data_IF_195938496796
#
_entry.id   IF_195938496796
#
_cell.length_a   1.000
_cell.length_b   1.000
_cell.length_c   1.000
_cell.angle_alpha   90.00
_cell.angle_beta   90.00
_cell.angle_gamma   90.00
#
_symmetry.space_group_name_H-M   'P 1'
#
loop_
_entity.id
_entity.type
_entity.pdbx_description
1 polymer ?
#
# COMPACT_ATOMS: atom_id res chain seq x y z
N UNK A 1 46.71 -9.71 4.55
CA UNK A 1 45.36 -10.45 5.35
C UNK A 1 44.57 -9.65 5.31
N UNK A 2 43.02 -9.79 4.17
CA UNK A 2 42.37 -9.06 4.43
C UNK A 2 41.43 -8.94 5.28
N UNK A 3 41.14 -7.51 5.87
CA UNK A 3 40.18 -7.45 6.96
C UNK A 3 39.05 -7.99 6.61
N UNK A 4 38.45 -9.08 7.32
CA UNK A 4 37.07 -9.49 7.31
C UNK A 4 36.32 -8.72 8.36
N UNK A 5 35.21 -7.87 7.57
CA UNK A 5 33.56 -7.28 8.31
C UNK A 5 32.83 -7.91 8.69
N UNK A 6 32.36 -8.42 9.65
CA UNK A 6 31.19 -9.50 10.26
C UNK A 6 30.17 -9.07 10.37
N UNK A 7 29.06 -9.22 10.00
CA UNK A 7 27.61 -8.88 10.90
C UNK A 7 26.65 -9.80 11.86
N UNK A 8 26.50 -9.64 13.03
CA UNK A 8 25.73 -10.44 13.59
C UNK A 8 24.31 -10.06 13.88
N UNK A 9 23.59 -11.18 13.53
CA UNK A 9 22.06 -11.10 12.97
C UNK A 9 21.31 -11.60 14.94
N UNK A 10 20.45 -10.84 14.86
CA UNK A 10 19.68 -10.75 16.13
C UNK A 10 18.24 -11.61 15.93
N UNK A 11 17.77 -12.63 16.57
CA UNK A 11 16.70 -12.69 16.38
C UNK A 11 15.49 -12.19 16.85
N UNK A 12 14.19 -11.77 15.81
CA UNK A 12 13.62 -10.72 15.93
C UNK A 12 12.33 -11.19 16.83
N UNK A 13 12.24 -11.50 18.30
CA UNK A 13 11.29 -11.58 18.77
C UNK A 13 10.84 -11.59 20.32
N UNK A 14 10.56 -10.89 21.10
CA UNK A 14 10.22 -10.77 22.26
C UNK A 14 11.86 -10.36 23.73
N UNK A 15 11.49 -9.25 24.19
CA UNK A 15 12.33 -9.78 25.64
C UNK A 15 11.66 -10.74 26.58
N UNK A 16 12.15 -11.89 26.71
CA UNK A 16 11.83 -12.65 27.10
C UNK A 16 11.68 -12.50 28.99
N UNK A 17 11.08 -12.58 29.51
CA UNK A 17 10.96 -12.05 30.89
C UNK A 17 11.34 -13.23 31.83
N UNK A 18 12.62 -13.08 31.56
CA UNK A 18 13.40 -13.87 32.73
C UNK A 18 12.92 -14.01 33.98
N UNK A 19 12.58 -15.51 34.60
CA UNK A 19 11.88 -15.68 36.07
C UNK A 19 13.41 -15.59 36.84
N UNK A 20 13.91 -14.40 37.90
CA UNK A 20 14.78 -14.48 38.26
C UNK A 20 14.88 -15.14 39.69
N UNK A 21 13.89 -16.39 40.18
CA UNK A 21 13.64 -17.07 40.54
C UNK A 21 14.33 -18.35 40.97
N UNK A 22 14.65 -19.54 41.07
CA UNK A 22 14.49 -20.47 41.01
C UNK A 22 14.24 -21.20 42.41
N UNK A 23 13.00 -22.55 42.28
CA UNK A 23 12.99 -22.87 43.69
C UNK A 23 14.00 -23.80 43.52
N UNK A 24 15.01 -23.87 44.58
CA UNK A 24 15.84 -25.30 44.76
C UNK A 24 15.40 -25.94 45.57
N UNK A 25 15.02 -26.94 45.14
CA UNK A 25 14.54 -28.62 45.44
C UNK A 25 15.59 -28.82 46.69
N UNK A 26 16.67 -29.20 46.82
CA UNK A 26 17.13 -28.87 47.80
C UNK A 26 17.48 -28.64 48.95
N UNK A 27 16.97 -27.23 49.05
CA UNK A 27 17.08 -26.32 50.04
C UNK A 27 15.76 -25.47 50.54
N UNK A 28 14.31 -25.93 49.80
CA UNK A 28 13.25 -25.61 49.48
C UNK A 28 13.17 -23.90 50.00
N UNK A 29 14.20 -23.36 49.02
CA UNK A 29 13.89 -22.00 49.48
C UNK A 29 14.15 -21.52 47.98
N UNK A 30 13.16 -20.25 47.21
CA UNK A 30 13.62 -19.64 46.22
C UNK A 30 15.17 -18.62 46.10
N UNK A 31 15.83 -19.10 45.26
CA UNK A 31 16.86 -18.48 45.36
C UNK A 31 17.17 -17.38 43.89
N UNK A 32 17.33 -16.53 44.44
CA UNK A 32 17.50 -15.30 43.35
C UNK A 32 18.86 -15.35 42.91
N UNK A 33 18.76 -15.56 41.29
CA UNK A 33 20.03 -16.52 40.57
C UNK A 33 20.61 -14.95 39.76
N UNK A 34 20.26 -14.14 39.78
CA UNK A 34 20.87 -12.77 38.66
C UNK A 34 21.00 -11.56 39.84
N UNK A 35 22.01 -11.73 40.27
CA UNK A 35 22.79 -10.80 41.29
C UNK A 35 23.84 -9.96 39.92
N UNK A 36 23.84 -10.68 39.27
CA UNK A 36 25.52 -10.18 37.99
C UNK A 36 24.76 -10.33 36.21
N UNK A 37 23.34 -10.41 35.94
CA UNK A 37 23.24 -10.00 34.65
C UNK A 37 23.40 -9.02 34.03
N UNK A 38 24.45 -8.23 33.93
CA UNK A 38 24.63 -7.02 33.18
C UNK A 38 24.23 -7.74 31.33
N UNK A 39 23.40 -6.77 30.96
CA UNK A 39 23.29 -7.23 29.24
C UNK A 39 24.09 -7.69 28.70
N UNK A 40 23.31 -9.25 28.62
CA UNK A 40 24.53 -10.03 27.72
C UNK A 40 24.18 -9.69 26.39
N UNK A 41 24.97 -9.54 25.48
CA UNK A 41 24.56 -9.55 24.04
C UNK A 41 25.02 -10.70 23.91
N UNK A 42 24.37 -12.11 23.24
CA UNK A 42 25.22 -13.29 22.53
C UNK A 42 25.65 -12.84 21.28
N UNK A 43 26.72 -13.35 20.47
CA UNK A 43 27.14 -12.83 19.04
C UNK A 43 27.41 -14.79 18.89
N UNK A 44 26.74 -15.28 18.45
CA UNK A 44 26.88 -16.92 17.83
C UNK A 44 27.84 -16.97 16.74
N UNK A 45 28.93 -17.60 16.26
CA UNK A 45 29.69 -17.55 15.31
C UNK A 45 29.70 -18.99 15.43
N UNK A 46 29.11 -19.65 13.90
CA UNK A 46 29.06 -21.02 13.35
C UNK A 46 30.94 -20.96 12.69
N UNK A 47 31.77 -22.10 13.31
CA UNK A 47 33.03 -22.51 12.75
C UNK A 47 34.27 -22.04 12.79
N UNK A 48 34.40 -20.92 13.69
CA UNK A 48 35.10 -19.42 14.12
C UNK A 48 35.88 -20.50 16.06
N UNK A 49 36.73 -20.74 16.38
CA UNK A 49 37.53 -21.33 17.20
C UNK A 49 37.63 -20.31 18.23
N UNK A 50 37.31 -20.37 19.55
CA UNK A 50 37.45 -19.18 20.61
C UNK A 50 38.77 -18.22 20.09
N UNK A 51 39.60 -19.08 19.98
CA UNK A 51 41.03 -18.30 19.48
C UNK A 51 41.44 -17.31 18.73
N UNK A 52 40.72 -17.21 17.82
CA UNK A 52 40.09 -16.35 16.65
C UNK A 52 39.40 -15.45 16.50
N UNK A 53 38.60 -15.12 17.43
CA UNK A 53 37.45 -14.36 18.06
C UNK A 53 38.44 -12.99 18.01
N UNK A 54 40.02 -13.09 18.33
CA UNK A 54 40.22 -11.74 18.80
C UNK A 54 40.72 -10.86 17.48
N UNK A 55 40.57 -11.81 16.11
CA UNK A 55 41.32 -11.19 15.08
C UNK A 55 39.87 -10.10 14.43
N UNK A 56 38.64 -10.19 15.10
CA UNK A 56 37.74 -9.24 14.34
C UNK A 56 37.28 -7.91 15.34
N UNK A 57 37.11 -6.58 14.48
CA UNK A 57 36.84 -5.61 14.66
C UNK A 57 35.27 -5.20 14.93
N UNK A 58 34.89 -4.60 15.82
CA UNK A 58 33.18 -3.94 16.16
C UNK A 58 33.27 -2.64 15.50
N UNK A 59 32.43 -2.10 14.47
CA UNK A 59 32.52 -0.86 14.02
C UNK A 59 31.21 -0.14 14.50
N UNK A 60 30.99 0.68 14.90
CA UNK A 60 30.55 1.88 15.43
C UNK A 60 28.62 2.35 15.55
N UNK A 61 28.48 3.06 16.62
CA UNK A 61 27.26 3.58 17.32
C UNK A 61 26.52 4.99 16.55
N UNK A 62 25.83 5.04 15.60
CA UNK A 62 25.08 6.62 15.44
C UNK A 62 24.41 7.49 16.82
N UNK A 63 24.34 8.55 16.93
CA UNK A 63 24.43 9.08 18.33
C UNK A 63 25.14 8.85 19.73
N UNK A 64 26.29 8.22 19.79
CA UNK A 64 26.65 8.63 21.29
C UNK A 64 28.67 8.85 21.31
N UNK A 65 28.52 9.28 22.20
CA UNK A 65 30.37 9.10 21.99
C UNK A 65 31.35 8.38 21.60
N UNK A 66 31.68 8.39 20.06
CA UNK A 66 32.28 7.18 19.89
C UNK A 66 33.26 5.84 20.28
N UNK A 67 32.76 4.90 20.40
CA UNK A 67 33.49 3.63 20.51
C UNK A 67 35.08 3.89 20.11
N UNK A 68 36.35 3.97 20.69
CA UNK A 68 37.77 4.04 19.99
C UNK A 68 37.39 3.21 18.53
N UNK A 69 37.80 3.69 17.54
CA UNK A 69 38.22 3.53 16.52
C UNK A 69 38.84 1.96 16.74
N UNK A 70 38.67 0.68 15.47
CA UNK A 70 39.36 -0.46 15.99
C UNK A 70 39.27 -0.96 17.62
N UNK A 71 38.17 -0.83 18.42
CA UNK A 71 38.69 -1.89 19.54
C UNK A 71 38.29 -3.27 19.02
N UNK A 72 39.15 -4.48 19.52
CA UNK A 72 39.18 -5.43 19.61
C UNK A 72 38.26 -6.18 20.45
N UNK A 73 37.67 -7.10 20.21
CA UNK A 73 36.66 -7.81 20.83
C UNK A 73 37.09 -8.40 22.25
N UNK A 74 38.81 -8.81 21.78
CA UNK A 74 39.55 -9.33 23.17
C UNK A 74 39.40 -8.21 24.09
N UNK A 75 39.13 -6.69 24.05
CA UNK A 75 39.30 -6.17 25.01
C UNK A 75 38.28 -5.88 25.45
N UNK A 76 37.26 -6.67 25.04
CA UNK A 76 36.05 -6.48 25.47
C UNK A 76 35.86 -7.63 26.57
N UNK A 77 37.08 -7.39 27.71
CA UNK A 77 36.66 -8.29 28.87
C UNK A 77 35.35 -8.35 29.78
N UNK A 78 35.06 -9.57 29.96
CA UNK A 78 33.86 -10.14 30.89
C UNK A 78 33.74 -8.90 32.12
N UNK A 79 32.50 -8.17 32.15
CA UNK A 79 32.47 -7.34 32.99
C UNK A 79 32.03 -6.07 33.29
N UNK A 80 32.71 -5.30 31.93
CA UNK A 80 32.52 -3.66 31.74
C UNK A 80 30.91 -3.74 31.30
N UNK A 81 30.47 -2.04 31.55
CA UNK A 81 29.52 -1.38 31.86
C UNK A 81 29.88 -0.58 30.39
N UNK A 82 28.98 -0.54 29.11
CA UNK A 82 29.66 0.56 28.51
C UNK A 82 28.91 1.60 29.10
N UNK A 83 29.63 2.87 28.90
CA UNK A 83 29.54 4.12 30.09
C UNK A 83 28.25 5.02 29.25
N UNK A 84 27.82 4.84 28.32
CA UNK A 84 26.72 5.41 27.06
C UNK A 84 25.68 3.94 26.99
N UNK A 85 24.85 3.98 26.67
CA UNK A 85 24.23 3.29 25.77
C UNK A 85 24.71 2.23 24.44
N UNK A 86 24.73 1.30 24.49
CA UNK A 86 25.23 0.54 22.96
C UNK A 86 24.05 0.62 21.99
N UNK A 87 23.51 1.49 21.28
CA UNK A 87 22.57 1.05 20.09
C UNK A 87 23.01 0.45 18.94
N UNK A 88 22.61 -0.98 18.62
CA UNK A 88 22.50 -1.64 17.85
C UNK A 88 21.57 -1.13 16.67
N UNK A 89 21.64 -0.94 15.25
CA UNK A 89 20.34 -0.52 14.16
C UNK A 89 20.98 -1.74 12.97
N UNK A 90 19.60 -2.36 12.81
CA UNK A 90 20.27 -3.49 11.81
C UNK A 90 20.68 -2.84 10.73
N UNK A 91 21.37 -3.41 9.57
CA UNK A 91 22.04 -2.35 8.31
C UNK A 91 20.38 -2.29 7.07
N UNK A 92 19.70 -2.76 7.39
CA UNK A 92 17.80 -2.44 6.97
C UNK A 92 17.45 -1.64 7.57
N UNK A 93 17.93 -1.14 8.48
CA UNK A 93 18.02 0.24 9.10
C UNK A 93 18.72 1.44 8.78
N UNK A 94 19.65 1.58 7.79
CA UNK A 94 20.74 1.99 7.88
C UNK A 94 20.42 3.15 7.11
N UNK A 95 19.98 2.88 5.53
CA UNK A 95 19.26 3.49 4.61
C UNK A 95 18.29 2.66 3.48
N UNK A 96 17.24 2.99 3.66
CA UNK A 96 16.23 2.62 2.54
C UNK A 96 16.40 4.43 1.63
N UNK A 97 16.87 3.94 0.22
CA UNK A 97 16.93 5.35 -0.43
C UNK A 97 15.31 6.27 -0.05
N UNK A 98 15.70 7.59 -0.59
CA UNK A 98 14.43 7.80 -0.47
C UNK A 98 14.05 7.74 -2.06
N UNK A 99 12.21 8.05 -1.91
CA UNK A 99 11.94 7.44 -3.47
C UNK A 99 12.40 8.38 -4.31
N UNK A 100 12.82 7.32 -5.79
CA UNK A 100 12.78 7.75 -7.17
C UNK A 100 12.20 8.00 -7.85
N UNK A 101 11.33 9.41 -8.46
CA UNK A 101 10.15 9.45 -9.12
C UNK A 101 10.13 8.77 -10.51
N UNK A 102 11.60 8.92 -11.04
CA UNK A 102 12.26 9.11 -12.07
C UNK A 102 12.10 7.09 -12.91
N UNK A 103 12.20 6.35 -11.24
CA UNK A 103 12.04 5.40 -11.45
C UNK A 103 10.21 4.80 -11.65
N UNK A 104 9.74 5.42 -11.34
CA UNK A 104 7.89 5.31 -11.29
C UNK A 104 7.67 4.78 -12.75
N UNK A 105 7.12 3.47 -12.59
CA UNK A 105 5.89 3.36 -13.87
C UNK A 105 4.57 2.66 -13.29
N UNK A 106 3.85 3.26 -14.07
CA UNK A 106 2.53 2.95 -13.46
C UNK A 106 1.97 1.85 -13.87
N UNK A 107 1.11 1.07 -12.87
CA UNK A 107 0.85 -0.63 -13.52
C UNK A 107 -0.04 -0.76 -12.56
N UNK A 108 -0.80 -1.93 -13.69
CA UNK A 108 -2.19 -2.87 -13.37
C UNK A 108 -1.81 -4.11 -12.78
N UNK A 109 -1.51 -4.26 -11.51
CA UNK A 109 -1.24 -5.43 -10.64
C UNK A 109 -2.31 -6.17 -10.74
N UNK A 110 -3.45 -6.26 -10.80
CA UNK A 110 -4.56 -6.57 -11.04
C UNK A 110 -5.17 -7.21 -12.31
N UNK A 111 -4.51 -6.38 -13.21
CA UNK A 111 -4.94 -7.00 -14.67
C UNK A 111 -3.81 -7.38 -15.54
N UNK A 112 -4.38 -8.72 -16.49
CA UNK A 112 -3.57 -8.92 -16.99
C UNK A 112 -2.80 -8.92 -18.01
N UNK A 113 -1.65 -8.49 -18.02
CA UNK A 113 -0.40 -8.38 -18.80
C UNK A 113 -0.03 -9.13 -20.34
N UNK A 114 -1.14 -8.65 -20.75
CA UNK A 114 -0.79 -8.95 -22.36
C UNK A 114 0.60 -9.16 -22.41
N UNK A 115 1.59 -9.71 -22.92
CA UNK A 115 2.72 -9.37 -23.69
C UNK A 115 2.30 -9.01 -25.20
N UNK A 116 3.08 -7.66 -25.22
CA UNK A 116 2.78 -6.63 -26.61
C UNK A 116 1.38 -6.04 -27.12
N UNK A 117 0.94 -5.04 -25.68
CA UNK A 117 -0.19 -4.11 -26.08
C UNK A 117 0.80 -2.85 -26.41
N UNK A 118 1.70 -3.13 -27.49
CA UNK A 118 2.62 -2.23 -28.56
C UNK A 118 1.82 -1.10 -28.98
N UNK A 119 0.62 -0.13 -28.96
CA UNK A 119 0.40 0.61 -30.37
C UNK A 119 -1.12 0.51 -30.55
N UNK A 120 -1.66 -0.56 -29.78
CA UNK A 120 -3.14 -0.51 -29.69
C UNK A 120 -4.05 0.74 -29.91
N UNK A 121 -4.11 1.40 -30.86
CA UNK A 121 -4.93 2.95 -30.47
C UNK A 121 -6.17 2.37 -30.68
N UNK A 122 -7.07 2.94 -29.51
CA UNK A 122 -8.52 3.12 -29.23
C UNK A 122 -9.32 3.48 -30.74
N UNK A 123 -9.24 2.76 -31.70
CA UNK A 123 -9.69 3.34 -32.95
C UNK A 123 -11.81 3.29 -32.20
N UNK A 124 -12.54 4.29 -33.23
CA UNK A 124 -13.54 4.76 -33.16
C UNK A 124 -14.00 5.11 -32.03
N UNK A 125 -13.15 5.60 -30.82
CA UNK A 125 -13.32 5.99 -29.50
C UNK A 125 -13.54 7.28 -29.54
N UNK A 126 -13.04 8.44 -29.99
CA UNK A 126 -12.70 9.77 -29.48
C UNK A 126 -13.86 10.13 -29.41
N UNK A 127 -14.63 10.56 -29.76
CA UNK A 127 -15.62 11.02 -28.99
C UNK A 127 -16.21 10.51 -27.85
N UNK A 128 -16.32 9.45 -27.67
CA UNK A 128 -16.85 8.76 -26.00
C UNK A 128 -15.78 9.38 -25.29
N UNK A 129 -14.41 9.28 -25.89
CA UNK A 129 -13.32 9.78 -24.79
C UNK A 129 -13.43 11.00 -24.49
N UNK A 130 -13.66 12.28 -25.49
CA UNK A 130 -13.89 13.40 -24.85
C UNK A 130 -15.33 13.77 -24.20
N UNK A 131 -16.31 13.08 -24.58
CA UNK A 131 -17.38 13.31 -23.68
C UNK A 131 -17.23 12.94 -22.35
N UNK A 132 -16.44 12.02 -21.89
CA UNK A 132 -16.34 11.40 -20.75
C UNK A 132 -14.85 12.26 -19.97
N UNK A 133 -13.88 13.01 -21.17
CA UNK A 133 -12.79 13.62 -20.62
C UNK A 133 -13.42 15.85 -20.12
N UNK A 134 -14.79 15.82 -21.26
CA UNK A 134 -15.48 17.01 -20.79
C UNK A 134 -16.16 17.02 -18.99
N UNK A 135 -16.64 15.62 -18.78
CA UNK A 135 -17.04 15.06 -17.52
C UNK A 135 -16.40 15.52 -16.30
N UNK A 136 -15.10 14.88 -16.74
CA UNK A 136 -13.97 14.93 -15.71
C UNK A 136 -13.72 16.10 -15.85
N UNK A 137 -13.59 17.02 -16.38
CA UNK A 137 -13.21 18.17 -16.47
C UNK A 137 -14.00 19.11 -15.19
N UNK A 138 -15.56 19.22 -15.66
CA UNK A 138 -16.30 19.70 -15.29
C UNK A 138 -16.99 19.46 -13.66
N UNK A 139 -15.95 18.00 -13.37
CA UNK A 139 -16.88 17.93 -12.06
C UNK A 139 -16.84 18.69 -10.82
N UNK A 140 -16.12 19.75 -10.67
CA UNK A 140 -16.33 20.64 -9.82
C UNK A 140 -17.97 21.31 -9.46
N UNK A 141 -18.24 21.34 -10.76
CA UNK A 141 -19.58 21.70 -10.85
C UNK A 141 -21.10 20.85 -10.43
N UNK A 142 -20.20 19.68 -10.43
CA UNK A 142 -21.27 18.90 -9.78
C UNK A 142 -22.13 18.85 -8.69
N UNK A 143 -23.48 18.47 -8.70
CA UNK A 143 -24.04 18.64 -7.50
C UNK A 143 -24.30 17.30 -6.59
N UNK A 144 -23.82 15.84 -7.07
CA UNK A 144 -23.84 14.89 -7.12
C UNK A 144 -22.45 14.21 -7.68
N UNK A 145 -22.17 13.18 -6.87
CA UNK A 145 -21.17 12.83 -7.18
C UNK A 145 -21.27 11.66 -8.62
N UNK A 146 -20.02 11.51 -9.77
CA UNK A 146 -20.42 10.68 -11.08
C UNK A 146 -19.40 10.04 -11.22
N UNK A 147 -19.86 8.40 -11.40
CA UNK A 147 -18.90 7.69 -11.48
C UNK A 147 -18.96 7.38 -13.28
N UNK A 148 -17.91 6.67 -13.61
CA UNK A 148 -18.25 6.06 -14.97
C UNK A 148 -18.32 4.57 -15.18
N UNK A 149 -19.59 4.48 -15.71
CA UNK A 149 -20.07 3.02 -16.24
C UNK A 149 -20.14 2.61 -17.14
N UNK A 150 -18.62 2.17 -17.96
CA UNK A 150 -17.78 1.54 -19.09
C UNK A 150 -18.84 0.46 -19.31
N UNK A 151 -19.62 0.56 -20.80
CA UNK A 151 -20.31 -1.06 -21.05
C UNK A 151 -20.01 -1.29 -22.50
N UNK A 152 -20.36 -2.95 -23.22
CA UNK A 152 -19.82 -2.83 -24.14
C UNK A 152 -18.64 -3.48 -25.03
N UNK A 153 -18.26 -3.88 -25.77
CA UNK A 153 -16.95 -4.31 -26.13
C UNK A 153 -15.52 -3.86 -26.18
N UNK A 154 -14.19 -4.85 -25.24
CA UNK A 154 -13.28 -3.63 -25.72
C UNK A 154 -13.26 -2.75 -24.15
N UNK A 155 -14.36 -2.87 -23.22
CA UNK A 155 -14.00 -2.32 -22.23
C UNK A 155 -13.11 -2.31 -21.14
N UNK A 156 -12.63 -3.88 -20.86
CA UNK A 156 -11.15 -3.59 -19.80
C UNK A 156 -9.81 -2.97 -21.03
N UNK A 157 -10.08 -3.15 -22.06
CA UNK A 157 -8.86 -2.21 -22.94
C UNK A 157 -9.43 -1.46 -23.22
N UNK A 158 -10.32 -0.47 -23.24
CA UNK A 158 -10.56 0.90 -23.19
C UNK A 158 -10.25 1.52 -21.47
N UNK A 159 -10.66 0.80 -20.61
CA UNK A 159 -10.23 1.59 -19.39
C UNK A 159 -8.98 1.16 -18.86
N UNK A 160 -8.12 0.50 -19.27
CA UNK A 160 -6.36 0.54 -19.21
C UNK A 160 -5.94 1.43 -20.17
N UNK A 161 -6.67 2.12 -21.62
CA UNK A 161 -5.98 3.09 -22.11
C UNK A 161 -5.86 4.06 -21.82
N UNK A 162 -7.16 4.28 -21.22
CA UNK A 162 -7.50 6.04 -20.17
C UNK A 162 -7.19 5.64 -19.20
N UNK A 163 -6.93 4.65 -17.88
CA UNK A 163 -6.33 5.02 -16.81
C UNK A 163 -5.08 4.50 -17.02
N UNK A 164 -4.08 4.35 -17.93
CA UNK A 164 -2.52 4.73 -18.43
C UNK A 164 -2.28 5.73 -19.19
N UNK A 165 -3.16 6.78 -19.55
CA UNK A 165 -3.05 7.71 -20.23
C UNK A 165 -2.38 7.11 -21.78
N UNK A 166 -2.78 5.87 -22.56
CA UNK A 166 -2.05 5.51 -23.58
C UNK A 166 -3.10 6.10 -24.64
N UNK A 167 -3.52 7.07 -24.77
CA UNK A 167 -4.45 8.03 -25.77
C UNK A 167 -3.86 8.96 -26.78
N UNK A 168 -3.93 9.39 -27.92
CA UNK A 168 -3.55 10.28 -28.65
C UNK A 168 -3.12 11.64 -27.52
N UNK A 169 -2.48 12.69 -28.01
CA UNK A 169 -2.37 13.62 -27.04
C UNK A 169 -3.67 14.85 -26.86
N UNK A 170 -4.48 14.76 -27.90
CA UNK A 170 -5.71 15.52 -28.07
C UNK A 170 -6.71 15.18 -27.18
N UNK A 171 -6.56 13.28 -27.03
CA UNK A 171 -7.60 12.84 -26.48
C UNK A 171 -7.21 12.42 -24.94
N UNK A 172 -5.58 12.84 -24.51
CA UNK A 172 -5.82 13.02 -23.17
C UNK A 172 -6.13 13.41 -21.96
N UNK A 173 -6.76 13.43 -20.53
CA UNK A 173 -7.45 14.03 -19.73
C UNK A 173 -6.15 14.62 -19.21
N UNK A 174 -5.83 16.07 -18.77
CA UNK A 174 -4.99 16.61 -17.82
C UNK A 174 -5.15 16.05 -16.63
N UNK A 175 -6.23 15.81 -15.77
CA UNK A 175 -6.11 15.58 -14.65
C UNK A 175 -5.92 13.87 -14.58
N UNK A 176 -6.44 13.16 -15.66
CA UNK A 176 -5.89 11.67 -15.77
C UNK A 176 -4.09 11.48 -15.83
N UNK A 177 -3.57 12.23 -16.88
CA UNK A 177 -2.30 12.59 -16.83
C UNK A 177 -1.69 12.87 -15.61
N UNK A 178 -2.05 13.62 -14.83
CA UNK A 178 -1.30 14.37 -13.62
C UNK A 178 -1.85 13.27 -12.32
N UNK A 179 -2.78 12.82 -12.68
CA UNK A 179 -3.06 11.16 -11.88
C UNK A 179 -1.88 10.20 -11.89
N UNK A 180 -1.57 9.89 -13.15
CA UNK A 180 -0.94 8.70 -13.73
C UNK A 180 0.78 8.98 -13.62
N UNK A 181 1.07 10.46 -13.07
CA UNK A 181 2.23 10.38 -13.41
C UNK A 181 2.75 10.72 -11.57
N UNK A 182 1.65 10.76 -10.83
CA UNK A 182 1.95 10.74 -9.13
C UNK A 182 1.40 9.55 -8.41
N UNK A 183 1.31 8.83 -9.37
CA UNK A 183 1.38 7.35 -8.78
C UNK A 183 -0.47 7.08 -7.82
N UNK A 184 -1.73 7.77 -8.74
CA UNK A 184 -2.72 8.21 -8.35
C UNK A 184 -3.88 7.29 -8.98
N UNK A 185 -3.12 6.50 -9.57
CA UNK A 185 -4.37 5.49 -10.25
C UNK A 185 -4.57 4.04 -9.83
N UNK A 186 -5.76 3.37 -9.42
CA UNK A 186 -5.67 2.64 -8.56
C UNK A 186 -6.60 1.47 -9.77
N UNK A 187 -5.96 0.35 -9.60
CA UNK A 187 -6.50 -0.61 -10.58
C UNK A 187 -7.34 -1.86 -9.65
N UNK A 188 -8.65 -2.69 -10.07
CA UNK A 188 -8.80 -3.70 -9.37
C UNK A 188 -9.46 -4.58 -10.04
N UNK A 189 -9.18 -6.14 -10.49
CA UNK A 189 -9.91 -6.67 -11.62
C UNK A 189 -10.77 -7.82 -10.53
N UNK A 190 -12.32 -7.70 -10.41
CA UNK A 190 -13.43 -8.25 -9.84
C UNK A 190 -13.35 -9.83 -10.44
N UNK A 191 -13.00 -9.79 -11.46
CA UNK A 191 -13.20 -11.36 -12.32
C UNK A 191 -12.27 -12.26 -11.29
N UNK A 192 -10.65 -12.01 -11.49
CA UNK A 192 -9.39 -12.69 -11.08
C UNK A 192 -9.47 -12.70 -9.14
N UNK A 193 -9.93 -11.70 -8.60
CA UNK A 193 -10.03 -11.37 -7.30
C UNK A 193 -11.56 -11.18 -6.28
N UNK A 194 -12.18 -12.11 -6.51
CA UNK A 194 -13.48 -11.90 -6.42
C UNK A 194 -13.71 -10.96 -4.97
N UNK A 195 -14.03 -10.32 -4.32
CA UNK A 195 -14.94 -10.02 -3.13
C UNK A 195 -16.22 -9.52 -3.11
N UNK A 196 -16.79 -9.67 -1.75
CA UNK A 196 -17.79 -9.76 -1.49
C UNK A 196 -18.03 -8.19 -0.42
N UNK A 197 -18.81 -7.60 -0.61
CA UNK A 197 -19.00 -6.22 0.27
C UNK A 197 -20.80 -5.99 0.93
N UNK A 198 -21.17 -7.33 1.87
CA UNK A 198 -22.40 -7.37 2.14
C UNK A 198 -22.82 -6.27 2.97
N UNK A 199 -21.44 -5.30 3.49
CA UNK A 199 -21.86 -4.63 4.64
C UNK A 199 -20.99 -3.36 4.54
N UNK A 200 -21.26 -2.16 4.87
CA UNK A 200 -20.72 -0.80 4.65
C UNK A 200 -19.22 -0.88 5.09
N UNK A 201 -18.63 -1.02 6.06
CA UNK A 201 -17.79 -1.53 6.78
C UNK A 201 -16.87 -2.44 6.07
N UNK A 202 -17.17 -3.11 5.14
CA UNK A 202 -16.76 -4.26 4.44
C UNK A 202 -16.18 -4.04 3.15
N UNK A 203 -16.85 -2.76 2.44
CA UNK A 203 -16.59 -1.82 1.43
C UNK A 203 -15.42 -1.31 1.59
N UNK A 204 -15.71 -0.05 2.85
CA UNK A 204 -14.61 0.65 3.61
C UNK A 204 -13.49 0.23 3.91
N UNK A 205 -13.20 -1.55 4.37
CA UNK A 205 -11.90 -1.69 4.63
C UNK A 205 -11.22 -2.37 3.03
N UNK A 206 -12.48 -2.70 2.02
CA UNK A 206 -11.80 -2.72 1.00
C UNK A 206 -10.87 -1.76 0.28
N UNK A 207 -11.36 -0.49 0.00
CA UNK A 207 -11.24 0.67 -0.13
C UNK A 207 -9.38 1.02 0.58
N UNK A 208 -9.68 1.20 1.88
CA UNK A 208 -8.28 1.74 2.30
C UNK A 208 -7.05 0.11 1.99
N UNK A 209 -7.69 -0.98 2.28
CA UNK A 209 -6.70 -2.20 1.83
C UNK A 209 -6.33 -2.06 0.25
N UNK A 210 -6.78 -1.32 -0.79
CA UNK A 210 -6.94 -1.09 -1.89
C UNK A 210 -5.23 0.16 -2.05
N UNK A 211 -5.96 1.21 -1.17
CA UNK A 211 -4.70 2.42 -1.63
C UNK A 211 -3.59 1.75 -0.43
N UNK A 212 -3.79 0.85 0.60
CA UNK A 212 -2.32 0.64 1.07
C UNK A 212 -1.61 0.10 0.54
N UNK A 213 -2.26 -1.30 -0.65
CA UNK A 213 -1.72 -1.97 -1.21
C UNK A 213 -0.47 -1.44 -2.45
N UNK A 214 -1.19 -0.40 -2.94
CA UNK A 214 -0.36 0.21 -4.20
C UNK A 214 0.25 1.48 -3.84
N UNK A 215 0.19 2.09 -2.16
CA UNK A 215 1.36 2.68 -1.51
C UNK A 215 2.51 1.76 -1.36
N UNK A 216 2.08 0.48 -0.58
CA UNK A 216 3.24 -0.58 -0.37
C UNK A 216 3.87 -1.21 -1.55
N UNK A 217 3.25 -0.88 -2.64
CA UNK A 217 3.79 -1.54 -4.09
C UNK A 217 4.66 -0.50 -4.38
N UNK A 218 3.88 0.39 -4.72
CA UNK A 218 4.74 2.31 -5.51
C UNK A 218 6.02 2.13 -4.54
N UNK A 219 6.18 2.17 -3.10
CA UNK A 219 7.12 2.71 -2.35
C UNK A 219 8.06 1.22 -1.92
N UNK A 220 7.99 0.33 -2.13
CA UNK A 220 8.85 -0.75 -2.05
C UNK A 220 10.04 -0.50 -2.11
N UNK A 221 11.07 -1.04 -0.72
CA UNK A 221 12.51 -0.34 -0.62
C UNK A 221 12.46 0.43 -0.72
N UNK A 222 11.49 1.78 -0.53
CA UNK A 222 11.73 2.59 0.03
C UNK A 222 11.81 3.70 1.10
N UNK A 223 12.02 5.05 1.86
CA UNK A 223 11.56 5.79 2.79
C UNK A 223 10.81 6.77 1.99
N UNK A 224 9.40 6.95 2.55
CA UNK A 224 8.75 8.12 2.66
C UNK A 224 8.00 8.74 3.84
N UNK A 225 8.51 9.80 4.09
CA UNK A 225 7.60 10.35 5.45
C UNK A 225 8.40 9.74 6.86
N UNK A 226 9.79 9.30 6.68
CA UNK A 226 10.31 8.55 7.50
C UNK A 226 9.64 7.22 7.42
N UNK A 227 9.13 6.69 6.46
CA UNK A 227 7.92 5.37 6.57
C UNK A 227 8.62 4.31 5.49
N UNK A 228 9.15 3.20 6.01
CA UNK A 228 9.89 2.57 5.18
C UNK A 228 8.67 1.43 4.67
N UNK A 229 8.96 1.70 3.27
CA UNK A 229 7.50 0.69 2.70
C UNK A 229 8.20 -0.95 2.20
N UNK A 230 7.48 -1.56 2.01
CA UNK A 230 7.86 -2.73 1.69
C UNK A 230 6.26 -3.91 1.02
N UNK A 231 6.64 -4.09 0.09
CA UNK A 231 5.84 -4.77 -0.63
C UNK A 231 4.58 -5.99 -0.02
N UNK A 232 3.32 -5.83 -0.18
CA UNK A 232 2.46 -6.71 0.47
C UNK A 232 1.73 -7.43 0.15
N UNK A 233 1.73 -8.41 0.03
CA UNK A 233 0.53 -9.33 -0.48
C UNK A 233 -0.98 -8.85 -0.67
N UNK A 234 -1.79 -8.39 -1.48
CA UNK A 234 -2.76 -8.05 -1.31
C UNK A 234 -3.70 -8.52 -0.19
N UNK A 235 -4.22 -9.70 0.22
CA UNK A 235 -5.05 -9.76 0.95
C UNK A 235 -4.85 -10.37 2.59
N UNK A 236 -3.12 -10.17 2.15
CA UNK A 236 -2.48 -10.14 3.86
C UNK A 236 -1.94 -8.65 4.41
N UNK A 237 -2.40 -7.79 4.04
CA UNK A 237 -1.91 -6.34 3.95
C UNK A 237 -2.37 -5.90 5.48
N UNK A 238 -3.70 -6.56 6.39
CA UNK A 238 -4.08 -5.99 7.75
C UNK A 238 -3.44 -7.31 8.59
N UNK A 239 -2.43 -8.37 8.41
CA UNK A 239 -2.40 -9.43 9.30
C UNK A 239 -0.66 -9.26 9.46
N UNK A 240 -0.44 -8.60 8.60
CA UNK A 240 1.13 -8.32 8.26
C UNK A 240 1.83 -7.63 9.41
N UNK A 241 2.67 -8.66 10.27
CA UNK A 241 3.63 -8.03 11.37
C UNK A 241 4.95 -7.79 11.30
N UNK A 242 5.77 -7.92 9.94
CA UNK A 242 6.39 -7.39 10.16
C UNK A 242 6.72 -5.98 9.63
N UNK A 243 8.23 -5.77 9.55
CA UNK A 243 8.54 -4.15 8.78
C UNK A 243 9.28 -2.77 10.24
N UNK A 244 9.57 -1.71 9.89
CA UNK A 244 9.91 -0.88 10.68
C UNK A 244 8.55 -0.63 11.88
N UNK A 245 8.72 0.00 13.07
CA UNK A 245 7.71 0.17 13.89
C UNK A 245 7.31 1.41 13.29
N UNK A 246 7.55 2.84 12.72
CA UNK A 246 6.83 3.95 11.78
C UNK A 246 5.52 3.43 10.94
N UNK A 247 6.02 2.07 10.24
CA UNK A 247 5.59 1.48 8.88
C UNK A 247 3.96 0.88 9.90
N UNK A 248 4.23 -0.55 10.96
CA UNK A 248 3.34 -0.83 11.27
C UNK A 248 2.24 0.28 12.27
N UNK A 249 2.73 1.03 12.65
CA UNK A 249 1.95 2.40 13.35
C UNK A 249 0.99 2.88 12.40
N UNK A 250 1.69 3.31 11.66
CA UNK A 250 1.00 3.68 9.97
C UNK A 250 0.57 2.68 9.45
N UNK A 251 0.15 1.71 9.26
CA UNK A 251 -0.84 0.54 8.57
C UNK A 251 -1.68 0.75 9.65
N UNK A 252 -1.24 0.35 10.83
CA UNK A 252 -2.60 -0.17 11.91
C UNK A 252 -3.94 1.21 11.80
N UNK A 253 -2.94 2.61 11.66
CA UNK A 253 -3.90 3.90 11.89
C UNK A 253 -4.69 4.23 10.51
N UNK A 254 -4.18 3.66 9.17
CA UNK A 254 -5.11 3.36 8.02
C UNK A 254 -6.38 2.41 8.46
N UNK A 255 -6.56 1.96 8.79
CA UNK A 255 -8.07 0.59 9.18
C UNK A 255 -8.58 1.63 10.52
N UNK A 256 -7.83 2.50 10.93
CA UNK A 256 -9.26 3.17 11.56
C UNK A 256 -9.36 5.14 10.98
N UNK A 257 -8.86 4.95 9.83
CA UNK A 257 -9.29 6.22 8.96
C UNK A 257 -10.71 6.23 8.61
N UNK A 258 -11.43 6.90 8.32
CA UNK A 258 -12.22 7.08 6.80
C UNK A 258 -11.92 6.90 5.52
N UNK A 259 -12.39 6.28 4.50
CA UNK A 259 -12.40 6.51 3.15
C UNK A 259 -11.75 7.84 2.85
N UNK A 260 -12.27 8.84 2.97
CA UNK A 260 -11.55 10.48 2.44
C UNK A 260 -10.87 10.75 3.55
N UNK A 261 -10.30 10.35 4.93
CA UNK A 261 -8.73 10.57 5.45
C UNK A 261 -7.64 9.89 4.43
N UNK A 262 -7.98 8.79 4.03
CA UNK A 262 -7.14 7.86 3.51
C UNK A 262 -6.98 8.18 2.29
N UNK A 263 -7.91 8.61 1.60
CA UNK A 263 -7.67 9.30 0.32
C UNK A 263 -6.76 10.79 0.46
N UNK A 264 -6.89 11.03 1.24
CA UNK A 264 -5.91 12.81 1.84
C UNK A 264 -4.61 11.98 2.41
N UNK A 265 -4.29 11.30 3.00
CA UNK A 265 -2.88 10.79 3.03
C UNK A 265 -2.32 9.70 1.94
N UNK A 266 -2.82 9.09 1.19
CA UNK A 266 -2.89 9.16 0.08
C UNK A 266 -2.20 10.03 -0.98
N UNK A 267 -2.86 10.81 -1.42
CA UNK A 267 -2.64 12.46 -1.52
C UNK A 267 -1.21 12.89 -0.91
N UNK A 268 -1.28 13.25 0.53
CA UNK A 268 -0.22 13.56 1.29
C UNK A 268 1.71 12.91 0.45
N UNK A 269 1.27 11.23 1.19
CA UNK A 269 2.27 10.52 1.08
C UNK A 269 3.05 10.34 -0.87
N UNK A 270 2.03 10.31 -1.72
CA UNK A 270 2.37 10.76 -3.48
C UNK A 270 3.20 12.73 -3.53
N UNK A 271 2.51 13.67 -2.83
CA UNK A 271 3.20 14.41 -2.96
C UNK A 271 4.58 14.96 -2.58
N UNK A 272 4.36 13.78 -1.12
CA UNK A 272 6.23 13.96 -0.61
C UNK A 272 6.85 13.09 -1.91
N UNK A 273 6.49 11.72 -1.41
CA UNK A 273 7.68 10.90 -2.54
C UNK A 273 8.02 11.51 -3.66
N UNK A 274 6.79 12.65 -4.80
CA UNK A 274 7.15 13.19 -5.91
C UNK A 274 8.21 14.18 -5.97
N UNK A 275 7.98 14.85 -4.82
CA UNK A 275 8.62 16.50 -4.48
C UNK A 275 7.40 17.25 -5.02
N UNK A 276 6.15 17.20 -5.09
CA UNK A 276 5.37 18.18 -5.95
C UNK A 276 3.72 18.70 -4.68
N UNK A 277 3.45 19.55 -5.41
CA UNK A 277 2.16 19.96 -4.77
C UNK A 277 0.85 20.14 -5.21
N UNK A 278 0.64 18.92 -6.40
CA UNK A 278 -0.46 18.45 -7.11
C UNK A 278 -1.97 18.07 -6.47
N UNK A 279 -2.82 18.62 -6.65
CA UNK A 279 -4.04 18.32 -6.78
C UNK A 279 -4.87 17.45 -7.57
N UNK A 280 -3.79 16.28 -8.15
CA UNK A 280 -4.59 15.23 -9.36
C UNK A 280 -5.70 14.81 -7.99
N UNK A 281 -6.46 14.47 -8.54
CA UNK A 281 -7.80 13.27 -8.13
C UNK A 281 -7.14 11.91 -7.71
N UNK A 282 -7.62 11.28 -6.44
CA UNK A 282 -7.37 9.70 -6.55
C UNK A 282 -8.18 8.91 -7.56
N UNK A 283 -7.70 8.10 -8.86
CA UNK A 283 -8.41 7.58 -9.97
C UNK A 283 -8.72 5.78 -9.78
N UNK A 284 -9.54 5.44 -9.60
CA UNK A 284 -10.25 4.05 -9.28
C UNK A 284 -10.57 3.60 -10.86
N UNK A 285 -10.04 2.74 -10.96
CA UNK A 285 -10.15 1.46 -12.16
C UNK A 285 -10.96 0.74 -11.96
N UNK A 286 -12.16 -0.04 -11.77
CA UNK A 286 -12.38 -1.33 -11.40
C UNK A 286 -13.00 -2.11 -12.61
N UNK A 287 -12.78 -3.11 -12.97
CA UNK A 287 -12.57 -4.36 -14.04
C UNK A 287 -14.28 -4.91 -13.57
N UNK A 288 -14.44 -5.55 -14.24
CA UNK A 288 -15.65 -6.85 -14.79
C UNK A 288 -16.83 -6.28 -12.84
N UNK A 289 -16.87 -5.30 -13.00
CA UNK A 289 -18.25 -4.93 -12.12
C UNK A 289 -19.63 -5.22 -12.08
N UNK A 290 -19.59 -5.82 -13.11
CA UNK A 290 -20.41 -6.81 -13.21
C UNK A 290 -21.21 -8.20 -11.99
N UNK A 291 -19.78 -8.13 -11.78
CA UNK A 291 -19.83 -9.65 -10.34
C UNK A 291 -20.49 -8.60 -8.81
N UNK A 292 -20.34 -6.96 -8.72
CA UNK A 292 -20.88 -6.37 -7.45
C UNK A 292 -22.27 -6.06 -7.58
N UNK A 293 -22.95 -6.68 -8.66
CA UNK A 293 -25.07 -6.04 -9.51
C UNK A 293 -25.46 -6.65 -9.14
N UNK A 294 -25.02 -8.13 -8.34
CA UNK A 294 -26.17 -9.09 -8.02
C UNK A 294 -26.61 -8.54 -6.52
N UNK A 295 -28.06 -8.24 -6.37
CA UNK A 295 -28.86 -8.22 -5.48
C UNK A 295 -28.69 -8.39 -4.01
N UNK A 296 -27.89 -8.03 -3.48
CA UNK A 296 -27.65 -8.32 -1.95
C UNK A 296 -28.42 -8.04 -0.90
N UNK A 297 -28.54 -8.63 0.33
CA UNK A 297 -29.52 -8.25 1.48
C UNK A 297 -28.47 -6.92 1.79
N UNK A 298 -27.94 -6.08 1.33
CA UNK A 298 -26.90 -4.76 2.00
C UNK A 298 -27.88 -4.36 2.95
N UNK A 299 -27.10 -4.16 4.10
CA UNK A 299 -27.88 -3.49 5.09
C UNK A 299 -27.69 -1.92 5.35
N UNK A 300 -28.03 -1.37 4.24
CA UNK A 300 -28.06 0.47 4.69
C UNK A 300 -28.73 0.71 6.05
N UNK A 301 -28.32 1.80 6.79
CA UNK A 301 -27.89 1.79 8.22
C UNK A 301 -29.79 2.67 8.50
N UNK A 302 -30.24 2.69 7.49
CA UNK A 302 -31.72 3.13 7.99
C UNK A 302 -33.09 2.93 7.08
N UNK A 303 -32.83 1.92 5.90
CA UNK A 303 -34.27 1.75 5.11
C UNK A 303 -33.95 0.57 4.46
N UNK A 304 -34.90 -0.70 4.16
CA UNK A 304 -34.88 -1.64 4.07
C UNK A 304 -34.31 -1.54 2.17
N UNK A 305 -33.77 -0.73 1.78
CA UNK A 305 -33.33 -0.58 0.28
C UNK A 305 -31.97 -1.38 -0.04
N UNK A 306 -33.12 -2.25 -1.10
CA UNK A 306 -31.99 -3.18 -1.96
C UNK A 306 -31.06 -2.63 -2.57
N UNK A 307 -29.67 -2.51 -2.09
CA UNK A 307 -28.63 -1.96 -2.67
C UNK A 307 -27.85 -3.00 -3.26
N UNK A 308 -27.09 -3.14 -4.31
CA UNK A 308 -25.61 -3.95 -4.86
C UNK A 308 -24.27 -3.54 -4.03
N UNK A 309 -23.63 -4.43 -4.14
CA UNK A 309 -22.57 -4.13 -3.16
C UNK A 309 -21.38 -3.26 -4.01
N UNK A 310 -21.94 -2.96 -5.61
CA UNK A 310 -21.24 -1.86 -6.19
C UNK A 310 -21.87 -0.65 -5.57
N UNK A 311 -23.21 -0.18 -5.90
CA UNK A 311 -24.11 0.83 -5.31
C UNK A 311 -23.48 1.29 -3.79
N UNK A 312 -22.84 0.38 -3.07
CA UNK A 312 -22.13 0.10 -1.64
C UNK A 312 -21.25 1.23 -1.92
N UNK A 313 -20.00 0.52 -2.88
CA UNK A 313 -18.89 1.21 -2.72
C UNK A 313 -18.77 2.22 -3.63
N UNK A 314 -19.36 2.77 -4.41
CA UNK A 314 -19.86 4.29 -5.03
C UNK A 314 -20.28 4.97 -4.11
N UNK A 315 -20.80 4.74 -3.40
CA UNK A 315 -21.38 5.46 -2.19
C UNK A 315 -20.45 5.75 -1.30
N UNK A 316 -19.41 5.20 -0.75
CA UNK A 316 -18.56 5.30 -0.18
C UNK A 316 -17.20 6.39 -0.65
N UNK A 317 -17.08 6.04 -2.17
CA UNK A 317 -16.09 6.90 -2.87
C UNK A 317 -17.13 8.76 -3.25
N UNK A 318 -18.25 8.58 -3.04
CA UNK A 318 -19.05 9.78 -3.28
C UNK A 318 -18.23 10.62 -1.92
N UNK A 319 -17.33 11.07 -1.48
CA UNK A 319 -16.85 12.12 -0.57
C UNK A 319 -16.34 13.09 -1.04
N UNK A 320 -16.02 14.39 -0.10
CA UNK A 320 -15.75 15.54 -0.32
C UNK A 320 -14.18 15.88 -1.82
N UNK A 321 -13.65 14.76 -1.41
CA UNK A 321 -12.21 14.57 -2.52
C UNK A 321 -12.59 14.41 -4.06
N UNK A 322 -14.02 13.51 -4.16
CA UNK A 322 -14.61 13.29 -5.61
C UNK A 322 -13.57 12.87 -6.15
N UNK A 323 -12.54 11.51 -5.83
CA UNK A 323 -12.26 10.64 -7.08
C UNK A 323 -12.76 10.49 -8.12
N UNK A 324 -11.93 9.99 -8.75
CA UNK A 324 -12.48 9.49 -9.87
C UNK A 324 -12.64 8.38 -10.32
N UNK A 325 -14.08 7.58 -11.09
CA UNK A 325 -14.35 5.82 -10.46
C UNK A 325 -14.76 5.98 -12.01
N UNK A 326 -13.88 5.13 -12.82
CA UNK A 326 -13.96 4.40 -13.77
C UNK A 326 -14.47 2.98 -13.72
N UNK A 327 -15.80 2.63 -13.92
CA UNK A 327 -16.04 1.01 -13.59
C UNK A 327 -16.50 0.73 -14.72
N UNK A 328 -15.78 -0.81 -15.53
CA UNK A 328 -15.93 -1.30 -16.79
C UNK A 328 -17.06 -2.89 -15.93
N UNK A 329 -18.18 -3.29 -17.19
CA UNK A 329 -18.70 -4.05 -17.10
C UNK A 329 -19.61 -4.64 -18.07
N UNK A 330 -20.67 -5.38 -17.76
CA UNK A 330 -21.78 -6.08 -18.88
C UNK A 330 -22.93 -5.25 -18.94
N UNK A 331 -23.37 -5.47 -20.46
CA UNK A 331 -24.28 -4.35 -20.53
C UNK A 331 -26.05 -4.70 -19.91
N UNK A 332 -26.04 -6.21 -19.50
CA UNK A 332 -27.05 -6.96 -19.18
C UNK A 332 -27.80 -6.27 -18.29
N UNK A 333 -28.25 -5.11 -18.78
CA UNK A 333 -29.52 -3.81 -17.72
C UNK A 333 -29.21 -3.74 -16.48
N UNK A 334 -28.30 -4.78 -15.96
CA UNK A 334 -28.30 -5.11 -13.78
C UNK A 334 -26.98 -4.27 -13.51
N UNK A 335 -26.37 -3.44 -13.99
CA UNK A 335 -25.40 -2.93 -13.66
C UNK A 335 -25.92 -1.73 -12.58
N UNK A 336 -26.88 -1.30 -12.57
CA UNK A 336 -27.66 -0.23 -11.83
C UNK A 336 -29.02 0.18 -11.16
N UNK A 337 -29.09 -0.32 -10.01
CA UNK A 337 -30.12 -0.48 -9.76
C UNK A 337 -30.13 0.77 -8.45
N UNK A 338 -29.91 1.81 -8.69
CA UNK A 338 -29.60 3.31 -7.65
C UNK A 338 -31.00 3.88 -7.60
N UNK A 339 -31.23 3.82 -6.15
CA UNK A 339 -32.83 4.72 -5.05
C UNK A 339 -32.10 6.49 -5.92
N UNK A 340 -33.35 6.56 -6.19
CA UNK A 340 -33.43 8.16 -6.55
C UNK A 340 -32.96 9.32 -5.79
N UNK A 341 -32.80 9.03 -4.51
CA UNK A 341 -31.95 10.00 -3.43
C UNK A 341 -30.73 9.25 -3.06
N UNK A 342 -30.40 8.52 -4.32
CA UNK A 342 -28.35 8.44 -3.77
C UNK A 342 -27.85 9.35 -4.05
N UNK A 343 -26.41 9.41 -3.28
CA UNK A 343 -25.42 10.33 -3.12
C UNK A 343 -24.78 10.85 -4.53
N UNK A 344 -24.49 10.04 -5.42
CA UNK A 344 -24.29 9.44 -6.99
C UNK A 344 -24.97 9.17 -8.07
N UNK A 345 -24.89 9.94 -8.98
CA UNK A 345 -25.69 9.81 -10.02
C UNK A 345 -24.86 9.15 -11.57
N UNK A 346 -24.29 7.74 -12.17
CA UNK A 346 -23.35 7.43 -12.43
C UNK A 346 -23.54 7.87 -13.79
N UNK A 347 -22.53 8.06 -14.87
CA UNK A 347 -22.81 8.22 -16.63
C UNK A 347 -22.41 7.03 -17.06
N UNK A 348 -23.48 6.29 -18.04
CA UNK A 348 -22.75 5.37 -18.69
C UNK A 348 -22.33 6.16 -19.91
N UNK A 349 -21.30 5.10 -20.65
CA UNK A 349 -20.48 4.98 -21.49
C UNK A 349 -20.39 3.75 -22.34
N UNK A 350 -21.52 4.22 -23.33
CA UNK A 350 -21.39 2.40 -23.95
C UNK A 350 -20.63 2.45 -25.17
N UNK A 351 -19.75 1.74 -25.22
CA UNK A 351 -18.99 1.52 -26.61
C UNK A 351 -19.69 0.49 -27.27
N UNK A 352 -20.04 0.89 -28.70
CA UNK A 352 -20.52 -0.23 -29.67
C UNK A 352 -19.33 -0.52 -30.31
N UNK A 353 -20.21 -1.51 -31.15
CA UNK A 353 -18.73 -2.97 -31.39
C UNK A 353 -18.13 -1.72 -32.82
N UNK A 354 -17.13 -1.69 -33.03
CA UNK A 354 -16.75 -1.43 -34.24
C UNK A 354 -17.22 -2.41 -35.66
N UNK A 355 -18.21 -1.43 -35.92
CA UNK A 355 -18.71 -1.94 -37.52
C UNK A 355 -17.20 -1.51 -38.66
N UNK A 356 -17.01 -2.60 -38.96
CA UNK A 356 -15.93 -2.54 -40.17
C UNK A 356 -17.04 -1.54 -41.52
N UNK A 357 -16.00 -0.77 -41.64
CA UNK A 357 -16.31 0.03 -43.03
C UNK A 357 -15.07 -0.56 -44.11
#
# INVERSE_FOLDING_TARGET
MNEQVFWVKYQTNQPVKIRTHQFSIATGLWVQTLFNVADVIGAFFSGVSPAELGQYTLHAVVDGPALKVNLLLSDLTAGRTAKTALIIKSKSDIDMPPFDPAKYKLEFPFFESAVAEAHVSLLGRDQVIKQMNDAISGRGDWQKYTPFIITGMGKTFFLKCVGSQRLKPDLQCPQLVEAAAHGRVLSFDFARNPMQFKEAKKADAFLLQLMVFFLCRMFDGCEVDGIRFQSLPFLRIEEHEAGQLKFKQWRRSCWRRSVQQMIDEYVRLTNLAFGVTSGAPLVFLFDEVQRLCAPTEVRSNQRQDKDTELSLLLTRLACQQRPICLCAGSSDGNILNIAADSTFVPKILSLTALSGE
#
